data_IF_106168376331
#
_entry.id   IF_106168376331
#
_cell.length_a   1.000
_cell.length_b   1.000
_cell.length_c   1.000
_cell.angle_alpha   90.00
_cell.angle_beta   90.00
_cell.angle_gamma   90.00
#
_symmetry.space_group_name_H-M   'P 1'
#
loop_
_entity.id
_entity.type
_entity.pdbx_description
1 polymer ?
#
# COMPACT_ATOMS: atom_id res chain seq x y z
N UNK A 1 -0.69 19.46 -27.15
CA UNK A 1 0.08 20.67 -28.03
C UNK A 1 -0.96 21.65 -27.73
N UNK A 2 -1.02 22.65 -26.34
CA UNK A 2 -2.39 23.33 -26.28
C UNK A 2 -2.33 24.79 -27.41
N UNK A 3 -2.93 24.58 -28.22
CA UNK A 3 -3.48 25.73 -28.99
C UNK A 3 -3.80 27.09 -28.14
N UNK A 4 -2.93 28.05 -28.24
CA UNK A 4 -3.36 29.27 -27.68
C UNK A 4 -3.95 30.26 -28.33
N UNK A 5 -5.18 30.30 -28.10
CA UNK A 5 -6.19 31.11 -28.58
C UNK A 5 -5.65 32.68 -28.89
N UNK A 6 -5.93 32.73 -30.17
CA UNK A 6 -5.86 34.26 -30.08
C UNK A 6 -6.90 34.92 -30.50
N UNK A 7 -7.04 35.87 -29.71
CA UNK A 7 -7.88 36.93 -29.54
C UNK A 7 -8.33 37.45 -30.70
N UNK A 8 -9.73 38.00 -30.68
CA UNK A 8 -10.12 38.59 -31.94
C UNK A 8 -10.02 40.21 -31.70
N UNK A 9 -9.46 40.70 -32.69
CA UNK A 9 -9.26 42.22 -32.26
C UNK A 9 -10.52 43.20 -32.48
N UNK A 10 -10.64 44.46 -32.30
CA UNK A 10 -11.65 44.94 -31.79
C UNK A 10 -12.65 45.17 -32.60
N UNK A 11 -11.97 45.73 -34.09
CA UNK A 11 -12.72 45.74 -34.72
C UNK A 11 -13.44 44.37 -35.76
N UNK A 12 -12.82 43.21 -35.55
CA UNK A 12 -13.27 42.06 -35.77
C UNK A 12 -14.44 41.97 -34.60
N UNK A 13 -14.40 42.48 -33.34
CA UNK A 13 -15.40 42.05 -32.38
C UNK A 13 -17.03 42.86 -32.69
N UNK A 14 -16.58 43.96 -33.39
CA UNK A 14 -17.49 44.73 -33.73
C UNK A 14 -18.03 44.21 -34.75
N UNK A 15 -17.67 43.82 -36.17
CA UNK A 15 -18.73 43.20 -37.16
C UNK A 15 -19.16 42.11 -36.96
N UNK A 16 -19.14 41.32 -36.09
CA UNK A 16 -19.41 40.07 -35.62
C UNK A 16 -20.79 40.46 -35.00
N UNK A 17 -20.30 41.60 -33.76
CA UNK A 17 -21.78 41.91 -32.87
C UNK A 17 -22.58 42.20 -34.07
N UNK A 18 -22.26 43.26 -34.74
CA UNK A 18 -23.21 43.47 -36.42
C UNK A 18 -24.29 42.35 -36.67
N UNK A 19 -23.15 41.34 -37.23
CA UNK A 19 -23.82 40.60 -37.69
C UNK A 19 -24.96 39.51 -36.55
N UNK A 20 -24.38 39.93 -35.66
CA UNK A 20 -25.53 38.42 -34.50
C UNK A 20 -26.41 39.34 -34.14
N UNK A 21 -26.49 40.79 -34.25
CA UNK A 21 -28.10 41.54 -34.36
C UNK A 21 -29.16 41.15 -33.72
N UNK A 22 -29.52 40.18 -34.51
CA UNK A 22 -31.17 39.60 -34.79
C UNK A 22 -31.33 37.90 -33.84
N UNK A 23 -30.03 37.88 -33.41
CA UNK A 23 -29.95 36.32 -32.84
C UNK A 23 -30.36 36.54 -31.10
N UNK A 24 -31.50 35.62 -30.88
CA UNK A 24 -31.87 35.64 -29.50
C UNK A 24 -30.62 34.19 -28.99
N UNK A 25 -29.51 34.98 -27.61
CA UNK A 25 -28.76 34.11 -27.11
C UNK A 25 -29.66 33.10 -26.11
N UNK A 26 -28.96 31.62 -26.65
CA UNK A 26 -29.58 30.55 -25.41
C UNK A 26 -29.31 30.50 -24.07
N UNK A 27 -29.87 30.50 -23.40
CA UNK A 27 -30.18 30.54 -21.69
C UNK A 27 -28.94 29.36 -20.98
N UNK A 28 -27.76 30.13 -20.62
CA UNK A 28 -26.48 29.36 -19.81
C UNK A 28 -26.97 28.81 -18.58
N UNK A 29 -28.09 29.40 -18.30
CA UNK A 29 -28.69 28.61 -17.41
C UNK A 29 -28.74 27.00 -16.40
N UNK A 30 -29.25 26.44 -17.98
CA UNK A 30 -29.62 25.12 -17.92
C UNK A 30 -28.95 24.06 -19.08
N UNK A 31 -27.70 24.80 -18.93
CA UNK A 31 -27.01 23.68 -20.31
C UNK A 31 -25.74 23.83 -19.47
N UNK A 32 -25.38 23.66 -18.42
CA UNK A 32 -23.93 23.51 -17.97
C UNK A 32 -24.25 21.67 -16.88
N UNK A 33 -23.81 20.95 -17.45
CA UNK A 33 -23.50 19.74 -16.73
C UNK A 33 -21.90 19.83 -15.62
N UNK A 34 -22.43 19.45 -14.56
CA UNK A 34 -21.42 19.35 -13.24
C UNK A 34 -20.41 17.99 -13.77
N UNK A 35 -19.37 18.74 -13.79
CA UNK A 35 -18.03 17.46 -13.89
C UNK A 35 -18.28 16.62 -12.97
N UNK A 36 -18.37 15.56 -13.17
CA UNK A 36 -18.28 14.41 -12.25
C UNK A 36 -17.12 14.13 -12.38
N UNK A 37 -16.75 14.04 -10.62
CA UNK A 37 -15.61 13.91 -10.40
C UNK A 37 -14.88 12.62 -10.24
N UNK A 38 -14.25 11.99 -10.46
CA UNK A 38 -13.68 10.78 -10.82
C UNK A 38 -13.38 10.64 -9.47
N UNK A 39 -14.46 9.79 -9.02
CA UNK A 39 -14.07 8.93 -7.65
C UNK A 39 -12.32 7.44 -7.39
N UNK A 40 -12.31 8.09 -6.11
CA UNK A 40 -10.78 7.87 -5.51
C UNK A 40 -10.97 6.03 -6.03
N UNK A 41 -9.66 5.47 -6.52
CA UNK A 41 -9.23 4.33 -6.86
C UNK A 41 -9.72 3.08 -5.56
N UNK A 42 -10.31 2.20 -5.25
CA UNK A 42 -10.71 0.79 -4.53
C UNK A 42 -9.23 0.66 -3.71
N UNK A 43 -9.45 1.11 -1.98
CA UNK A 43 -8.34 0.88 -1.53
C UNK A 43 -9.06 -0.39 -0.60
N UNK A 44 -8.13 -1.25 -0.31
CA UNK A 44 -8.48 -2.71 0.29
C UNK A 44 -8.50 -2.49 1.75
N UNK A 45 -9.07 -1.82 2.42
CA UNK A 45 -8.88 -1.18 3.94
C UNK A 45 -9.10 -2.43 4.39
N UNK A 46 -10.05 -3.46 4.26
CA UNK A 46 -10.20 -4.62 5.04
C UNK A 46 -9.30 -5.63 5.28
N UNK A 47 -8.39 -6.17 3.66
CA UNK A 47 -7.43 -6.86 3.90
C UNK A 47 -6.36 -6.11 4.68
N UNK A 48 -6.13 -4.96 4.71
CA UNK A 48 -4.95 -4.48 5.14
C UNK A 48 -5.07 -4.66 7.05
N UNK A 49 -6.49 -4.86 7.24
CA UNK A 49 -7.09 -4.79 8.91
C UNK A 49 -6.99 -6.14 9.24
N UNK A 50 -7.48 -7.53 8.32
CA UNK A 50 -7.54 -8.95 8.38
C UNK A 50 -6.06 -8.84 8.31
N UNK A 51 -5.06 -8.75 7.36
CA UNK A 51 -3.35 -9.03 7.65
C UNK A 51 -3.14 -8.53 9.24
N UNK A 52 -3.38 -7.04 9.57
CA UNK A 52 -2.94 -6.86 11.15
C UNK A 52 -3.57 -7.66 12.03
N UNK A 53 -4.68 -7.66 12.04
CA UNK A 53 -5.64 -8.40 13.34
C UNK A 53 -4.98 -9.97 13.27
N UNK A 54 -4.85 -10.65 11.91
CA UNK A 54 -3.75 -11.95 12.30
C UNK A 54 -2.55 -12.18 12.82
N UNK A 55 -1.71 -10.94 12.11
CA UNK A 55 -0.52 -10.97 12.72
C UNK A 55 -0.45 -10.87 14.49
N UNK A 56 -1.52 -9.77 15.37
CA UNK A 56 -1.75 -9.71 16.58
C UNK A 56 -2.20 -10.84 17.07
N UNK A 57 -3.23 -11.46 16.76
CA UNK A 57 -3.53 -13.10 17.16
C UNK A 57 -2.48 -14.06 16.85
N UNK A 58 -1.49 -14.16 16.25
CA UNK A 58 -0.65 -15.46 16.13
C UNK A 58 0.61 -14.76 17.03
N UNK A 59 0.53 -14.03 17.04
CA UNK A 59 1.71 -13.07 17.97
C UNK A 59 1.09 -13.50 19.65
N UNK A 60 -0.09 -13.11 19.95
CA UNK A 60 -0.85 -13.52 21.30
C UNK A 60 -1.55 -15.12 21.59
N UNK A 61 -0.62 -16.13 20.65
CA UNK A 61 -1.13 -17.22 21.25
C UNK A 61 -0.54 -18.01 22.08
N UNK A 62 -1.08 -18.39 23.22
CA UNK A 62 0.40 -19.28 24.38
C UNK A 62 0.87 -19.89 23.87
N UNK A 63 2.15 -19.65 24.26
CA UNK A 63 3.31 -20.62 23.41
C UNK A 63 3.58 -21.66 24.64
N UNK A 64 3.22 -23.08 24.03
CA UNK A 64 3.71 -24.30 24.69
C UNK A 64 5.02 -24.60 24.74
N UNK A 65 5.92 -24.56 25.91
CA UNK A 65 7.01 -24.60 26.15
C UNK A 65 7.69 -26.08 26.33
N UNK A 66 6.48 -27.09 26.95
CA UNK A 66 6.25 -28.25 26.97
C UNK A 66 7.32 -29.02 26.07
N UNK A 67 7.23 -28.75 24.56
CA UNK A 67 7.94 -29.30 23.82
C UNK A 67 9.47 -28.70 23.31
N UNK A 68 9.96 -28.27 24.33
CA UNK A 68 10.95 -27.41 24.12
C UNK A 68 12.36 -27.84 25.44
N UNK A 69 13.11 -28.86 25.03
CA UNK A 69 14.04 -29.27 26.09
C UNK A 69 15.13 -27.97 26.12
N UNK A 70 15.68 -28.08 27.22
CA UNK A 70 16.80 -26.91 27.16
C UNK A 70 18.10 -28.13 26.50
N UNK A 71 18.18 -27.21 25.51
CA UNK A 71 19.65 -28.42 24.91
C UNK A 71 19.12 -28.48 23.18
N UNK A 72 17.97 -28.36 22.79
CA UNK A 72 17.40 -28.59 21.32
C UNK A 72 17.25 -27.70 20.50
N UNK A 73 17.91 -28.03 19.03
CA UNK A 73 18.44 -27.22 18.19
C UNK A 73 16.93 -26.73 17.57
N UNK A 74 16.24 -25.47 17.67
CA UNK A 74 15.05 -24.88 17.11
C UNK A 74 14.91 -25.32 15.50
N UNK A 75 14.41 -26.04 15.14
CA UNK A 75 14.08 -26.48 13.34
C UNK A 75 12.41 -25.98 13.16
N UNK A 76 12.58 -25.69 12.33
CA UNK A 76 11.27 -25.42 11.59
C UNK A 76 11.67 -25.13 10.22
N UNK A 77 10.61 -26.01 9.32
CA UNK A 77 10.15 -25.80 8.02
C UNK A 77 9.26 -26.03 7.85
N UNK A 78 8.47 -24.77 6.76
CA UNK A 78 7.27 -24.94 6.19
C UNK A 78 6.93 -26.41 5.30
N UNK A 79 5.83 -26.78 5.67
CA UNK A 79 5.57 -27.70 4.29
C UNK A 79 5.53 -27.22 2.59
N UNK A 80 5.67 -27.60 1.55
CA UNK A 80 5.86 -27.52 0.70
C UNK A 80 7.39 -26.88 0.07
N UNK A 81 8.10 -26.53 1.21
CA UNK A 81 9.53 -25.67 1.13
C UNK A 81 10.60 -26.96 0.95
N UNK A 82 11.10 -26.88 -0.06
CA UNK A 82 12.75 -28.10 -0.32
C UNK A 82 13.53 -28.11 0.65
N UNK A 83 14.07 -29.25 1.08
CA UNK A 83 14.75 -29.82 2.53
C UNK A 83 16.33 -29.31 2.05
N UNK A 84 16.46 -28.64 0.71
CA UNK A 84 17.62 -28.27 0.13
C UNK A 84 18.18 -26.90 1.15
N UNK A 85 16.55 -26.27 0.87
CA UNK A 85 16.39 -24.73 1.56
C UNK A 85 16.82 -24.87 2.95
N UNK A 86 16.70 -25.47 3.48
CA UNK A 86 17.34 -25.55 5.38
C UNK A 86 18.96 -25.61 5.27
N UNK A 87 19.09 -27.09 4.54
CA UNK A 87 20.39 -27.76 4.35
C UNK A 87 21.64 -26.39 4.05
N UNK A 88 20.93 -25.42 3.01
CA UNK A 88 21.95 -24.52 2.51
C UNK A 88 21.85 -23.00 3.76
N UNK A 89 20.72 -23.03 4.37
CA UNK A 89 21.16 -22.21 5.54
C UNK A 89 22.06 -22.53 6.68
N UNK A 90 22.01 -23.64 6.74
CA UNK A 90 22.84 -24.53 8.45
C UNK A 90 24.34 -24.19 7.60
N UNK A 91 24.34 -24.53 6.39
CA UNK A 91 25.78 -24.29 5.91
C UNK A 91 26.21 -22.83 5.35
N UNK A 92 25.53 -21.40 5.97
CA UNK A 92 26.06 -20.43 5.61
C UNK A 92 25.99 -19.89 4.14
N UNK A 93 25.41 -20.76 3.46
CA UNK A 93 25.03 -20.11 1.70
C UNK A 93 24.42 -19.03 1.75
N UNK A 94 23.59 -19.02 2.68
CA UNK A 94 22.80 -17.67 2.32
C UNK A 94 23.51 -16.31 3.33
N UNK A 95 23.82 -15.13 3.23
CA UNK A 95 24.61 -13.99 3.78
C UNK A 95 23.39 -13.12 4.51
N UNK A 96 23.68 -13.10 5.96
CA UNK A 96 22.97 -12.34 6.77
C UNK A 96 22.33 -10.83 5.82
N UNK A 97 21.15 -10.63 5.85
CA UNK A 97 20.73 -9.27 5.36
C UNK A 97 20.43 -8.13 6.58
N UNK A 98 19.51 -8.82 7.81
CA UNK A 98 19.19 -8.19 8.77
C UNK A 98 19.32 -9.19 10.46
N UNK A 99 19.56 -8.19 11.17
CA UNK A 99 19.57 -9.03 12.45
C UNK A 99 18.55 -8.17 13.78
N UNK A 100 18.29 -9.07 14.24
CA UNK A 100 17.31 -8.52 15.60
C UNK A 100 17.84 -9.06 17.00
N UNK A 101 17.97 -8.30 18.04
CA UNK A 101 18.37 -8.14 18.96
C UNK A 101 17.22 -8.45 19.81
N UNK A 102 16.86 -9.50 21.00
CA UNK A 102 15.86 -9.55 21.40
C UNK A 102 16.27 -9.26 23.51
N UNK A 103 17.85 -9.67 23.34
CA UNK A 103 18.19 -9.37 25.09
C UNK A 103 17.78 -8.41 25.47
N UNK A 104 17.45 -8.78 26.97
CA UNK A 104 16.88 -8.10 27.99
C UNK A 104 15.52 -7.36 27.56
N UNK A 105 14.92 -7.67 26.06
CA UNK A 105 13.53 -7.39 26.13
C UNK A 105 12.50 -8.71 27.00
N UNK A 106 11.41 -8.35 27.32
CA UNK A 106 10.30 -8.98 28.33
C UNK A 106 9.33 -9.35 26.90
N UNK A 107 9.01 -10.68 26.89
CA UNK A 107 8.35 -11.35 25.96
C UNK A 107 7.06 -10.68 25.41
N UNK A 108 6.67 -9.29 25.82
CA UNK A 108 5.76 -8.85 25.50
C UNK A 108 6.16 -7.55 24.22
N UNK A 109 7.68 -7.59 24.79
CA UNK A 109 8.49 -6.30 23.94
C UNK A 109 9.04 -6.92 22.95
N UNK A 110 10.00 -8.21 22.46
CA UNK A 110 10.33 -8.92 21.73
C UNK A 110 9.85 -9.25 21.02
N UNK A 111 8.27 -9.70 21.38
CA UNK A 111 7.02 -10.10 20.30
C UNK A 111 6.56 -8.87 19.55
N UNK A 112 6.75 -7.63 20.07
CA UNK A 112 6.60 -6.48 18.95
C UNK A 112 7.43 -6.42 18.04
N UNK A 113 8.80 -6.19 18.43
CA UNK A 113 9.86 -6.23 17.85
C UNK A 113 10.21 -6.85 16.59
N UNK A 114 10.05 -8.15 17.01
CA UNK A 114 9.79 -9.30 16.16
C UNK A 114 8.87 -9.10 14.88
N UNK A 115 7.79 -8.57 14.91
CA UNK A 115 6.58 -8.50 14.19
C UNK A 115 7.18 -7.19 13.30
N UNK A 116 7.96 -5.76 14.08
CA UNK A 116 7.94 -4.96 12.65
C UNK A 116 9.69 -6.03 12.00
N UNK A 117 10.58 -6.46 12.70
CA UNK A 117 11.42 -6.64 12.22
C UNK A 117 10.83 -7.90 10.25
N UNK A 118 9.82 -8.77 11.22
CA UNK A 118 9.36 -9.54 10.13
C UNK A 118 8.51 -8.58 8.97
N UNK A 119 8.13 -7.98 9.12
CA UNK A 119 7.12 -6.62 8.13
C UNK A 119 8.72 -6.12 7.52
N UNK A 120 9.30 -5.51 8.35
CA UNK A 120 10.58 -5.07 7.20
C UNK A 120 11.31 -5.66 5.95
N UNK A 121 11.71 -7.00 6.58
CA UNK A 121 12.33 -8.41 5.98
C UNK A 121 11.89 -8.64 4.74
N UNK A 122 9.88 -8.24 4.65
CA UNK A 122 9.23 -8.49 2.92
C UNK A 122 9.59 -7.41 2.38
N UNK A 123 9.77 -6.92 1.86
CA UNK A 123 9.49 -5.50 1.12
C UNK A 123 11.40 -5.74 1.11
#
# INVERSE_FOLDING_TARGET
>A
MTSKKKQPGDADAALFREAMKQVRPLSLAHNRVEPQQRRPPPHPHQTERDGKQVLEEMMSAPLDYTELETGDELLFLRPGIQHNVLRKLRRGQYSCGSELDLHGMTVPVARQALAEFLYHCRN
#
